data_IF_762395702383
#
_entry.id   IF_762395702383
#
_cell.length_a   1.000
_cell.length_b   1.000
_cell.length_c   1.000
_cell.angle_alpha   90.00
_cell.angle_beta   90.00
_cell.angle_gamma   90.00
#
_symmetry.space_group_name_H-M   'P 1'
#
loop_
_entity.id
_entity.type
_entity.pdbx_description
1 polymer ?
#
# COMPACT_ATOMS: atom_id res chain seq x y z
N UNK A 1 -5.36 -9.34 -14.88
CA UNK A 1 -4.57 -8.69 -16.11
C UNK A 1 -3.15 -8.71 -15.92
N UNK A 2 -2.18 -8.50 -16.99
CA UNK A 2 -1.32 -8.72 -16.56
C UNK A 2 -0.58 -7.23 -16.21
N UNK A 3 0.54 -7.11 -15.41
CA UNK A 3 0.72 -5.91 -14.55
C UNK A 3 0.85 -4.72 -15.54
N UNK A 4 1.52 -4.74 -16.82
CA UNK A 4 1.49 -4.01 -17.76
C UNK A 4 0.65 -3.55 -18.80
N UNK A 5 -0.57 -3.77 -18.03
CA UNK A 5 -2.09 -3.42 -18.81
C UNK A 5 -2.88 -2.88 -17.91
N UNK A 6 -2.40 -2.77 -16.40
CA UNK A 6 -2.84 -2.02 -15.38
C UNK A 6 -2.93 -0.55 -15.27
N UNK A 7 -4.18 0.20 -15.46
CA UNK A 7 -4.61 1.72 -15.70
C UNK A 7 -5.05 2.40 -14.22
N UNK A 8 -4.79 3.21 -13.93
CA UNK A 8 -5.60 4.28 -13.12
C UNK A 8 -7.20 4.35 -12.82
N UNK A 9 -7.23 3.64 -11.72
CA UNK A 9 -8.98 3.63 -11.85
C UNK A 9 -9.26 1.94 -11.63
N UNK A 10 -8.16 1.25 -11.88
CA UNK A 10 -8.65 -0.44 -11.68
C UNK A 10 -8.71 -1.08 -10.39
N UNK A 11 -9.52 -1.81 -10.28
CA UNK A 11 -9.52 -2.49 -8.99
C UNK A 11 -8.51 -4.00 -9.16
N UNK A 12 -7.82 -3.76 -7.71
CA UNK A 12 -7.39 -5.00 -7.58
C UNK A 12 -7.44 -5.71 -6.30
N UNK A 13 -7.76 -7.19 -6.21
CA UNK A 13 -7.71 -8.11 -4.71
C UNK A 13 -6.46 -8.59 -4.74
N UNK A 14 -5.97 -8.24 -3.39
CA UNK A 14 -4.64 -8.87 -3.26
C UNK A 14 -4.87 -10.18 -1.82
N UNK A 15 -4.02 -10.75 -1.79
CA UNK A 15 -3.48 -11.73 -0.51
C UNK A 15 -2.03 -12.06 -0.10
N UNK A 16 -2.22 -12.57 0.81
CA UNK A 16 -0.77 -12.92 1.30
C UNK A 16 0.11 -13.36 0.26
N UNK A 17 1.21 -13.07 0.07
CA UNK A 17 2.16 -13.64 -1.07
C UNK A 17 2.45 -13.25 -2.20
N UNK A 18 0.83 -11.82 -2.41
CA UNK A 18 1.03 -11.00 -3.31
C UNK A 18 2.46 -10.11 -3.64
N UNK A 19 2.61 -9.89 -4.82
CA UNK A 19 3.77 -8.76 -5.15
C UNK A 19 2.46 -6.83 -5.50
N UNK A 20 2.18 -6.51 -4.87
CA UNK A 20 1.83 -4.50 -5.15
C UNK A 20 2.22 -4.21 -6.61
N UNK A 21 1.13 -4.84 -7.32
CA UNK A 21 1.24 -4.41 -9.03
C UNK A 21 1.67 -3.10 -9.41
N UNK A 22 1.25 -2.26 -8.75
CA UNK A 22 0.96 -0.69 -9.14
C UNK A 22 1.07 0.20 -7.56
N UNK A 23 1.04 1.85 -7.78
CA UNK A 23 0.95 2.09 -6.60
C UNK A 23 -0.57 2.17 -6.68
N UNK A 24 -1.13 1.91 -5.07
CA UNK A 24 -2.66 1.32 -4.59
C UNK A 24 -2.77 2.26 -3.41
N UNK A 25 -4.52 2.79 -3.36
CA UNK A 25 -4.95 2.79 -2.87
C UNK A 25 -6.49 2.50 -1.87
N UNK A 26 -5.82 1.63 -0.55
CA UNK A 26 -6.52 0.36 0.13
C UNK A 26 -8.27 0.84 0.32
N UNK A 27 -9.02 0.60 -0.59
CA UNK A 27 -10.45 0.55 -0.31
C UNK A 27 -11.31 -0.31 1.09
N UNK A 28 -10.51 -1.60 0.97
CA UNK A 28 -10.82 -2.36 1.97
C UNK A 28 -9.60 -3.06 2.08
N UNK A 29 -9.51 -3.45 4.02
CA UNK A 29 -8.66 -4.39 4.00
C UNK A 29 -8.68 -5.26 5.29
N UNK A 30 -8.00 -6.48 6.01
CA UNK A 30 -8.24 -7.19 6.84
C UNK A 30 -6.70 -7.88 7.58
N UNK A 31 -6.41 -7.45 7.98
CA UNK A 31 -4.53 -7.96 9.14
C UNK A 31 -3.71 -7.48 7.90
N UNK A 32 -3.49 -6.41 7.18
CA UNK A 32 -2.95 -6.37 5.76
C UNK A 32 -2.00 -5.59 6.40
N UNK A 33 -0.52 -6.46 6.27
CA UNK A 33 0.61 -6.20 6.52
C UNK A 33 1.48 -6.26 5.29
N UNK A 34 2.47 -5.18 5.07
CA UNK A 34 3.11 -5.02 4.39
C UNK A 34 4.60 -4.95 4.42
N UNK A 35 5.69 -5.73 3.44
CA UNK A 35 6.87 -5.60 3.42
C UNK A 35 7.22 -4.45 2.52
N UNK A 36 8.18 -3.34 2.96
CA UNK A 36 8.51 -2.22 2.08
C UNK A 36 9.86 -2.32 2.20
N UNK A 37 10.52 -3.64 2.83
CA UNK A 37 12.20 -3.83 2.80
C UNK A 37 12.83 -3.26 1.74
N UNK A 38 12.28 -3.40 -0.31
CA UNK A 38 12.93 -3.39 -1.69
C UNK A 38 12.95 -1.94 -1.60
N UNK A 39 12.10 -0.92 -0.47
CA UNK A 39 12.16 0.83 -0.71
C UNK A 39 13.00 1.26 0.73
N UNK A 40 12.68 0.57 1.52
CA UNK A 40 13.41 1.24 2.82
C UNK A 40 14.45 0.72 3.25
N UNK A 41 14.99 -0.78 2.94
CA UNK A 41 15.68 -1.50 3.45
C UNK A 41 15.00 -2.27 5.15
N UNK A 42 14.27 -1.96 5.30
CA UNK A 42 13.90 -2.60 6.67
C UNK A 42 13.09 -3.53 6.49
N UNK A 43 13.16 -4.92 7.46
CA UNK A 43 13.00 -5.95 7.50
C UNK A 43 11.16 -6.40 8.20
N UNK A 44 10.85 -5.24 8.97
CA UNK A 44 9.80 -5.25 9.52
C UNK A 44 8.54 -4.86 8.86
N UNK A 45 7.23 -5.77 9.16
CA UNK A 45 6.49 -5.61 7.98
C UNK A 45 5.43 -4.30 8.85
N UNK A 46 4.67 -3.68 8.07
CA UNK A 46 4.10 -2.35 8.27
C UNK A 46 2.34 -2.69 8.00
N UNK A 47 1.75 -2.62 9.33
CA UNK A 47 0.32 -2.30 9.13
C UNK A 47 -0.27 -1.80 8.11
N UNK A 48 -1.02 -1.76 7.08
CA UNK A 48 -2.20 -1.10 6.55
C UNK A 48 -3.49 -0.92 6.60
N UNK A 49 -3.86 0.09 6.50
CA UNK A 49 -5.39 0.13 6.48
C UNK A 49 -6.36 0.93 5.48
N UNK A 50 -7.36 0.45 5.08
CA UNK A 50 -8.51 0.97 4.50
C UNK A 50 -9.07 1.98 5.15
N UNK A 51 -10.00 3.05 3.93
CA UNK A 51 -9.95 4.52 4.35
C UNK A 51 -11.24 4.39 5.14
N UNK A 52 -11.63 3.54 5.18
CA UNK A 52 -13.14 3.00 6.11
C UNK A 52 -13.03 2.64 7.53
N UNK A 53 -12.64 1.80 7.54
CA UNK A 53 -11.78 1.39 9.29
C UNK A 53 -11.63 2.85 9.83
N UNK A 54 -12.16 2.79 10.53
CA UNK A 54 -11.97 4.32 12.11
C UNK A 54 -10.39 4.64 12.02
N UNK A 55 -10.12 5.51 11.26
CA UNK A 55 -8.20 5.77 11.41
C UNK A 55 -8.36 6.90 12.68
N UNK A 56 -9.70 6.85 13.55
CA UNK A 56 -9.46 8.14 14.71
C UNK A 56 -9.35 6.68 15.84
N UNK A 57 -8.99 5.23 16.23
CA UNK A 57 -7.92 4.18 16.36
C UNK A 57 -6.97 4.11 16.76
N UNK A 58 -5.98 4.42 15.38
CA UNK A 58 -5.12 3.96 15.57
C UNK A 58 -4.38 5.24 15.08
N UNK A 59 -4.75 6.30 15.37
CA UNK A 59 -3.10 6.75 15.77
C UNK A 59 -2.65 6.72 17.32
N UNK A 60 -1.78 5.73 17.60
CA UNK A 60 -0.68 6.37 18.01
C UNK A 60 0.47 6.77 17.11
N UNK A 61 0.59 7.49 17.66
CA UNK A 61 1.81 8.31 17.30
C UNK A 61 2.69 7.93 15.97
N UNK A 62 2.02 8.95 14.68
CA UNK A 62 2.37 9.20 13.35
C UNK A 62 2.45 10.44 13.66
N UNK A 63 2.96 11.72 13.75
CA UNK A 63 2.95 12.76 13.45
C UNK A 63 2.64 13.30 12.28
N UNK A 64 1.29 14.14 12.26
CA UNK A 64 0.53 14.80 11.12
C UNK A 64 1.72 16.30 11.05
N UNK A 65 3.17 15.93 11.20
CA UNK A 65 4.24 17.13 10.82
C UNK A 65 3.54 17.11 9.03
N UNK A 66 4.03 18.62 8.78
CA UNK A 66 4.08 18.81 7.46
C UNK A 66 4.85 18.28 6.27
N UNK A 67 5.80 16.97 7.31
CA UNK A 67 6.50 16.01 5.89
C UNK A 67 6.21 14.33 6.73
N UNK A 68 4.89 14.30 6.42
CA UNK A 68 4.39 12.71 6.56
C UNK A 68 5.17 12.38 5.40
N UNK A 69 5.98 10.98 5.90
CA UNK A 69 6.88 10.26 4.84
C UNK A 69 5.48 9.96 3.73
N UNK A 70 5.61 9.65 2.58
CA UNK A 70 4.71 8.78 1.76
C UNK A 70 4.40 7.21 1.96
N UNK A 71 5.81 6.64 2.29
CA UNK A 71 5.85 5.41 3.24
C UNK A 71 5.13 4.95 4.37
N UNK A 72 4.73 6.22 5.13
CA UNK A 72 4.36 5.90 6.18
C UNK A 72 2.58 6.20 5.72
N UNK A 73 2.16 6.65 4.49
CA UNK A 73 0.60 6.31 4.88
C UNK A 73 -0.19 5.08 4.93
N UNK A 74 -0.67 5.06 6.05
CA UNK A 74 -1.22 3.50 5.90
C UNK A 74 -2.51 2.92 5.09
N UNK A 75 -2.98 4.24 4.22
CA UNK A 75 -3.66 3.62 3.60
C UNK A 75 -2.98 3.51 1.78
N UNK A 76 -2.28 3.54 1.80
CA UNK A 76 -1.41 3.29 0.57
C UNK A 76 -0.02 2.39 0.57
N UNK A 77 -0.72 1.42 -0.53
CA UNK A 77 0.81 0.48 -0.63
C UNK A 77 1.46 1.13 -2.13
N UNK A 78 2.81 0.20 -1.91
CA UNK A 78 3.64 1.21 -3.23
C UNK A 78 3.85 -0.30 -3.88
N UNK A 79 4.67 0.11 -5.58
CA UNK A 79 4.46 -0.86 -6.41
C UNK A 79 6.01 -1.64 -5.80
N UNK A 80 5.66 -3.10 -6.32
CA UNK A 80 7.16 -3.85 -5.59
C UNK A 80 7.50 -4.24 -4.04
N UNK A 81 6.17 -3.62 -3.55
CA UNK A 81 6.50 -4.15 -1.79
C UNK A 81 5.11 -5.48 -2.18
N UNK A 82 5.79 -6.22 -0.95
CA UNK A 82 5.07 -7.62 -0.71
C UNK A 82 4.06 -7.42 0.11
N UNK A 83 2.62 -8.34 -0.13
CA UNK A 83 1.35 -8.66 1.15
C UNK A 83 2.45 -10.24 2.33
N UNK A 84 2.54 -9.52 3.29
CA UNK A 84 3.35 -10.35 3.79
C UNK A 84 1.85 -11.12 4.52
N UNK A 85 0.78 -10.81 4.96
CA UNK A 85 -0.11 -11.46 5.36
C UNK A 85 -1.48 -9.98 4.98
N UNK A 86 -2.63 -11.13 5.11
CA UNK A 86 -3.95 -10.45 5.49
C UNK A 86 -4.55 -10.38 3.83
N UNK A 87 -6.09 -9.41 3.50
CA UNK A 87 -6.43 -9.43 2.38
C UNK A 87 -6.53 -8.24 2.08
N UNK A 88 -6.92 -7.27 0.63
CA UNK A 88 -7.28 -6.20 0.21
C UNK A 88 -7.90 -6.39 -0.61
N UNK A 89 -8.81 -5.12 -0.88
CA UNK A 89 -8.93 -4.47 -2.10
C UNK A 89 -9.02 -2.98 -2.97
N UNK A 90 -8.17 -2.72 -3.57
CA UNK A 90 -7.62 -1.47 -3.36
C UNK A 90 -7.87 -0.37 -4.98
N UNK A 91 -7.53 0.17 -4.89
CA UNK A 91 -7.61 0.52 -6.34
C UNK A 91 -6.52 1.69 -6.74
N UNK A 92 -5.92 1.39 -8.10
CA UNK A 92 -4.71 1.87 -9.00
C UNK A 92 -4.62 3.63 -8.66
N UNK A 93 -3.86 3.82 -8.74
CA UNK A 93 -3.37 5.04 -8.51
C UNK A 93 -2.33 5.81 -9.42
N UNK A 94 -1.80 4.69 -9.48
CA UNK A 94 0.04 4.98 -10.00
C UNK A 94 0.49 4.11 -10.66
N UNK A 95 0.97 4.00 -12.18
CA UNK A 95 1.59 3.13 -12.61
C UNK A 95 2.90 3.23 -13.04
N UNK A 96 3.65 2.32 -13.40
CA UNK A 96 5.47 2.17 -14.05
C UNK A 96 5.74 3.77 -13.54
N UNK A 97 6.42 4.60 -14.65
CA UNK A 97 7.46 5.53 -14.92
C UNK A 97 6.41 6.51 -13.25
N UNK A 98 5.20 6.68 -13.32
CA UNK A 98 3.98 7.53 -12.11
C UNK A 98 4.11 6.41 -10.56
N UNK A 99 4.44 5.46 -10.80
CA UNK A 99 5.13 4.88 -9.35
C UNK A 99 5.84 5.54 -8.72
N UNK A 100 5.91 5.24 -7.09
CA UNK A 100 6.67 5.64 -6.22
C UNK A 100 8.20 5.05 -6.49
N UNK A 101 8.40 3.32 -7.39
CA UNK A 101 9.31 3.21 -7.54
C UNK A 101 9.73 3.04 -8.64
N UNK A 102 9.54 4.00 -9.82
CA UNK A 102 9.91 4.42 -11.26
C UNK A 102 10.58 6.21 -10.60
N UNK A 103 10.51 6.67 -9.48
CA UNK A 103 10.32 8.28 -9.65
C UNK A 103 11.55 8.51 -9.43
#
# INVERSE_FOLDING_TARGET
>A
LPMNELVPGDIVELQAGDMIPADIRLLQSRDLFISQAILTGEALPVEKYDTLGNVSAKRAEAQAGENADLLDLANICFMGTNVVSGTATAVVVGIGPNTYFGS
#
